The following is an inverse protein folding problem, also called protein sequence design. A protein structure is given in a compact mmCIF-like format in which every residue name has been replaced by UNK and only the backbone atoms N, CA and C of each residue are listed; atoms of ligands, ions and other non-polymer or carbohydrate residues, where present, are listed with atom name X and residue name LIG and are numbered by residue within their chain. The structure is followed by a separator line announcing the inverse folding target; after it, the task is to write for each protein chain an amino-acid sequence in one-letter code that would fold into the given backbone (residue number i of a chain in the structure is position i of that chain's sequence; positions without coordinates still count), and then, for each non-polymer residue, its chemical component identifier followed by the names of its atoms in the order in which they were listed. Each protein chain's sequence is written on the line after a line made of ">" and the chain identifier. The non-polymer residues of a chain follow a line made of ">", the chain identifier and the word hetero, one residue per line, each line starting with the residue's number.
data_IF_394443657499
#
_entry.id   IF_394443657499
#
_cell.length_a   1.000
_cell.length_b   1.000
_cell.length_c   1.000
_cell.angle_alpha   90.00
_cell.angle_beta   90.00
_cell.angle_gamma   90.00
#
_symmetry.space_group_name_H-M   'P 1'
#
loop_
_entity.id
_entity.type
_entity.pdbx_description
1 polymer ?
#
# COMPACT_ATOMS: atom_id res chain seq x y z
N UNK A 1 27.17 -10.03 15.98
CA UNK A 1 28.47 -9.23 16.75
C UNK A 1 27.61 -7.66 16.84
N UNK A 2 27.69 -6.78 18.25
CA UNK A 2 27.01 -6.10 18.59
C UNK A 2 27.17 -5.06 17.52
N UNK A 3 25.89 -4.17 17.21
CA UNK A 3 26.20 -2.79 16.82
C UNK A 3 26.23 -1.86 17.58
N UNK A 4 27.39 -1.04 17.09
CA UNK A 4 28.00 -0.03 18.01
C UNK A 4 28.25 1.54 17.37
N UNK A 5 28.00 2.95 17.66
CA UNK A 5 27.89 3.79 16.68
C UNK A 5 29.52 3.74 16.08
N UNK A 6 30.86 2.91 16.64
CA UNK A 6 32.01 2.55 16.39
C UNK A 6 32.44 1.97 15.44
N UNK A 7 31.54 0.52 15.46
CA UNK A 7 31.67 0.06 14.83
C UNK A 7 31.16 -0.13 13.34
N UNK A 8 29.69 0.90 13.34
CA UNK A 8 28.86 1.57 12.19
C UNK A 8 30.38 2.12 11.33
N UNK A 9 30.35 3.30 12.09
CA UNK A 9 31.33 4.41 11.44
C UNK A 9 32.52 3.52 10.86
N UNK A 10 33.60 3.24 11.31
CA UNK A 10 34.06 1.86 10.93
C UNK A 10 33.75 1.21 9.80
N UNK A 11 32.61 0.25 9.32
CA UNK A 11 32.74 -0.50 8.73
C UNK A 11 31.86 0.52 7.13
N UNK A 12 31.26 1.96 7.79
CA UNK A 12 30.88 2.80 6.37
C UNK A 12 32.25 3.19 5.75
N UNK A 13 33.15 3.80 6.41
CA UNK A 13 34.72 4.29 6.46
C UNK A 13 35.10 3.45 5.44
N UNK A 14 35.19 1.81 5.87
CA UNK A 14 35.88 0.96 4.98
C UNK A 14 35.64 0.65 3.82
N UNK A 15 34.12 0.80 3.66
CA UNK A 15 32.81 0.61 2.59
C UNK A 15 33.06 1.58 1.54
N UNK A 16 33.33 2.50 2.09
CA UNK A 16 32.89 3.60 1.25
C UNK A 16 34.24 4.50 0.23
N UNK A 17 35.29 4.06 1.24
CA UNK A 17 36.85 3.86 0.54
C UNK A 17 37.01 2.93 -0.28
N UNK A 18 36.45 2.22 -0.68
CA UNK A 18 36.34 0.86 -1.43
C UNK A 18 36.03 1.53 -3.12
N UNK A 19 35.24 2.63 -2.91
CA UNK A 19 34.28 2.50 -4.25
C UNK A 19 33.82 4.23 -4.29
N UNK A 20 34.30 4.65 -5.50
CA UNK A 20 34.26 6.17 -5.73
C UNK A 20 32.41 6.22 -5.90
N UNK A 21 31.61 5.96 -6.10
CA UNK A 21 30.69 6.24 -5.77
C UNK A 21 29.69 6.76 -4.23
N UNK A 22 30.74 6.19 -3.28
CA UNK A 22 30.58 6.37 -2.01
C UNK A 22 31.64 7.46 -1.53
N UNK A 23 32.45 7.98 -2.13
CA UNK A 23 33.59 8.85 -1.57
C UNK A 23 33.24 9.72 -0.79
N UNK A 24 32.06 10.98 -1.03
CA UNK A 24 31.69 12.54 -0.96
C UNK A 24 30.10 11.37 0.05
N UNK A 25 29.90 10.58 0.38
CA UNK A 25 28.70 10.04 0.96
C UNK A 25 29.11 9.85 2.43
N UNK A 26 28.48 10.85 2.86
CA UNK A 26 28.90 10.82 4.93
C UNK A 26 27.86 10.28 5.77
N UNK A 27 27.96 9.07 6.34
CA UNK A 27 27.35 8.32 7.17
C UNK A 27 26.21 9.27 7.71
N UNK A 28 24.88 8.91 7.92
CA UNK A 28 23.73 9.44 8.36
C UNK A 28 24.44 9.69 9.49
N UNK A 29 24.12 10.80 10.84
CA UNK A 29 23.70 11.64 12.00
C UNK A 29 23.25 9.96 12.39
N UNK A 30 24.03 9.73 13.81
CA UNK A 30 23.63 8.33 14.57
C UNK A 30 23.44 8.80 16.37
N UNK A 31 22.07 8.81 16.40
CA UNK A 31 21.92 8.98 17.65
C UNK A 31 21.72 8.03 18.60
N UNK A 32 21.71 8.14 19.62
CA UNK A 32 21.88 7.55 20.98
C UNK A 32 20.66 8.11 21.54
N UNK A 33 19.77 8.41 21.20
CA UNK A 33 18.29 8.72 22.78
C UNK A 33 16.87 9.27 21.21
N UNK A 34 15.86 8.79 21.19
CA UNK A 34 14.90 9.75 19.99
C UNK A 34 14.91 10.85 20.76
N UNK A 35 15.81 11.89 21.59
CA UNK A 35 15.68 13.21 22.16
C UNK A 35 16.89 13.76 20.76
N UNK A 36 17.90 13.08 20.98
CA UNK A 36 19.45 13.43 19.91
C UNK A 36 18.61 13.19 18.68
N UNK A 37 17.31 11.98 17.99
CA UNK A 37 17.02 11.35 17.14
C UNK A 37 16.09 12.99 16.10
N UNK A 38 15.23 13.68 17.44
CA UNK A 38 14.47 14.37 16.90
C UNK A 38 15.18 15.67 16.73
N UNK A 39 16.33 16.37 17.54
CA UNK A 39 17.33 17.16 17.07
C UNK A 39 17.78 17.38 15.56
N UNK A 40 17.96 16.00 15.49
CA UNK A 40 18.62 16.13 14.07
C UNK A 40 17.72 15.94 13.05
N UNK A 41 16.57 15.24 13.30
CA UNK A 41 15.69 15.39 12.08
C UNK A 41 14.90 16.46 12.11
N UNK A 42 15.19 17.37 12.91
CA UNK A 42 14.21 18.94 12.68
C UNK A 42 15.24 19.50 12.29
N UNK A 43 16.69 19.78 12.53
CA UNK A 43 17.73 20.51 11.71
C UNK A 43 17.68 19.93 10.09
N UNK A 44 17.17 18.77 10.22
CA UNK A 44 17.49 17.77 8.24
C UNK A 44 15.82 18.28 7.62
N UNK A 45 14.61 19.01 8.58
CA UNK A 45 13.60 18.94 7.80
C UNK A 45 13.39 20.39 7.48
N UNK A 46 14.64 21.41 8.69
CA UNK A 46 14.88 23.04 8.14
C UNK A 46 15.69 22.75 6.93
N UNK A 47 16.68 22.34 6.77
CA UNK A 47 17.87 22.05 5.54
C UNK A 47 16.66 21.81 3.93
N UNK A 48 15.40 20.92 3.82
CA UNK A 48 14.55 20.43 3.33
C UNK A 48 15.32 19.21 2.43
N UNK A 49 16.27 18.69 3.40
CA UNK A 49 17.25 17.55 3.34
C UNK A 49 16.21 16.02 3.21
N UNK A 50 15.85 16.35 4.07
CA UNK A 50 15.03 14.78 4.55
C UNK A 50 15.51 13.85 4.84
N UNK A 51 16.61 13.81 5.38
CA UNK A 51 17.49 12.63 5.17
C UNK A 51 17.07 11.42 5.74
N UNK A 52 17.85 10.57 5.90
CA UNK A 52 17.84 9.85 6.75
C UNK A 52 18.91 9.52 8.42
N UNK A 53 18.13 9.64 9.14
CA UNK A 53 18.89 9.36 10.18
C UNK A 53 19.03 8.31 11.00
N UNK A 54 19.61 8.15 11.90
CA UNK A 54 20.16 6.49 12.65
C UNK A 54 19.87 6.81 14.09
N UNK A 55 18.97 5.70 14.67
CA UNK A 55 18.97 5.61 16.25
C UNK A 55 19.09 4.60 16.28
N UNK A 56 20.30 4.47 17.51
CA UNK A 56 21.05 3.16 17.60
C UNK A 56 20.29 2.53 19.75
N UNK A 57 19.97 1.67 19.45
CA UNK A 57 19.48 1.35 20.98
C UNK A 57 20.55 0.29 21.20
N UNK A 58 20.13 0.24 22.66
CA UNK A 58 21.44 -0.46 23.83
C UNK A 58 21.60 -1.64 23.41
N UNK A 59 20.18 -2.63 22.88
CA UNK A 59 20.54 -3.98 22.48
C UNK A 59 21.32 -4.14 20.83
N UNK A 60 21.90 -3.04 20.03
CA UNK A 60 22.16 -3.50 19.30
C UNK A 60 21.64 -2.70 17.78
N UNK A 61 20.58 -2.52 17.83
CA UNK A 61 19.58 -2.21 17.20
C UNK A 61 19.52 -1.07 16.76
N UNK A 62 19.81 -1.32 15.08
CA UNK A 62 19.76 0.34 14.31
C UNK A 62 18.55 0.68 13.88
N UNK A 63 17.70 1.64 13.62
CA UNK A 63 16.34 2.22 13.51
C UNK A 63 16.91 3.29 12.71
N UNK A 64 16.31 3.15 11.73
CA UNK A 64 16.15 4.34 10.27
C UNK A 64 15.42 5.30 10.70
N UNK A 65 15.26 6.24 10.74
CA UNK A 65 14.26 7.31 10.41
C UNK A 65 14.23 8.78 9.30
N UNK A 66 13.25 8.67 8.53
CA UNK A 66 13.01 10.36 7.99
C UNK A 66 11.85 11.07 8.69
N UNK A 67 12.78 12.53 9.20
CA UNK A 67 12.08 13.33 10.26
C UNK A 67 11.78 12.37 11.83
N UNK A 68 11.55 13.37 12.31
CA UNK A 68 11.12 12.29 14.01
C UNK A 68 10.42 11.23 14.13
N UNK A 69 9.65 11.06 13.21
CA UNK A 69 8.38 9.81 13.74
C UNK A 69 8.39 8.96 12.88
N UNK A 70 9.15 8.74 11.42
CA UNK A 70 8.55 7.85 10.80
C UNK A 70 9.81 6.88 10.84
N UNK A 71 9.64 5.99 11.11
CA UNK A 71 10.29 5.22 11.18
C UNK A 71 10.62 4.12 10.02
N UNK A 72 11.78 3.75 9.02
CA UNK A 72 11.59 3.24 7.29
C UNK A 72 12.18 2.09 7.68
N UNK A 73 12.86 1.56 8.85
CA UNK A 73 13.93 0.49 8.83
C UNK A 73 14.01 0.37 10.58
N UNK A 74 13.92 -1.25 10.98
CA UNK A 74 14.59 -1.30 12.26
C UNK A 74 15.57 -2.90 11.88
N UNK A 75 16.90 -2.93 12.23
CA UNK A 75 17.77 -3.89 12.12
C UNK A 75 18.66 -4.17 13.01
N UNK A 76 19.27 -5.76 13.37
CA UNK A 76 20.86 -6.18 14.02
C UNK A 76 21.53 -6.35 13.11
N UNK A 77 21.41 -6.72 11.46
CA UNK A 77 22.30 -6.45 10.77
C UNK A 77 23.03 -5.37 10.02
N UNK A 78 24.31 -5.66 10.03
CA UNK A 78 25.13 -4.14 10.05
C UNK A 78 25.17 -4.65 8.51
N UNK A 79 25.56 -5.29 7.71
CA UNK A 79 25.42 -5.34 5.95
C UNK A 79 23.92 -4.76 5.29
N UNK A 80 22.81 -5.00 6.52
CA UNK A 80 21.26 -4.50 6.25
C UNK A 80 21.47 -3.25 6.25
N UNK A 81 22.20 -2.46 7.25
CA UNK A 81 22.40 -0.98 7.69
C UNK A 81 22.54 0.12 6.28
N UNK A 82 24.47 -0.65 6.44
CA UNK A 82 25.07 -0.28 5.02
C UNK A 82 23.94 -0.13 4.11
N UNK A 83 23.56 -0.98 3.54
CA UNK A 83 22.68 -1.22 1.93
C UNK A 83 21.90 -0.07 2.07
N UNK A 84 20.78 0.33 3.37
CA UNK A 84 20.25 1.18 3.58
C UNK A 84 21.05 2.73 3.34
N UNK A 85 21.64 2.70 3.73
CA UNK A 85 22.24 4.02 4.37
C UNK A 85 22.46 4.31 2.61
N UNK A 86 23.92 3.46 1.60
CA UNK A 86 24.18 3.70 0.72
C UNK A 86 22.58 3.81 -0.80
N UNK A 87 21.93 3.26 -0.29
CA UNK A 87 20.32 3.55 -1.11
C UNK A 87 19.79 5.01 -0.86
N UNK A 88 19.67 4.94 0.25
CA UNK A 88 19.29 6.46 1.15
C UNK A 88 20.31 8.02 0.31
N UNK A 89 21.52 7.68 -0.08
CA UNK A 89 22.23 8.68 -0.43
C UNK A 89 22.32 8.57 -2.17
N UNK A 90 22.46 7.19 -2.73
CA UNK A 90 22.24 7.31 -4.54
C UNK A 90 20.94 7.60 -4.94
N UNK A 91 19.68 7.38 -3.96
CA UNK A 91 18.33 8.09 -4.19
C UNK A 91 18.33 10.02 -3.92
N UNK A 92 19.37 10.57 -3.47
CA UNK A 92 19.66 11.34 -3.14
C UNK A 92 20.20 12.44 -4.24
N UNK A 93 21.40 11.45 -4.88
CA UNK A 93 22.00 12.31 -6.26
C UNK A 93 20.94 12.26 -7.27
N UNK A 94 19.95 11.94 -7.50
CA UNK A 94 19.05 11.38 -8.41
C UNK A 94 19.16 10.87 -9.48
N UNK A 95 18.31 10.92 -10.40
CA UNK A 95 18.14 10.27 -11.34
C UNK A 95 16.86 9.08 -11.66
N UNK A 96 16.92 7.89 -12.47
CA UNK A 96 15.71 6.80 -12.48
C UNK A 96 16.31 6.09 -11.55
N UNK A 97 14.95 4.65 -11.22
CA UNK A 97 15.63 4.02 -10.28
C UNK A 97 16.29 2.82 -10.71
N UNK A 98 16.39 2.47 -12.01
CA UNK A 98 17.36 1.71 -12.63
C UNK A 98 18.49 2.44 -12.77
N UNK A 99 18.86 3.89 -12.50
CA UNK A 99 20.28 4.28 -12.56
C UNK A 99 20.19 3.88 -10.95
N UNK A 100 20.10 4.15 -10.14
CA UNK A 100 20.10 3.80 -8.82
C UNK A 100 20.43 2.33 -8.33
N UNK A 101 19.70 1.15 -9.46
CA UNK A 101 19.81 -0.02 -8.97
C UNK A 101 20.99 -0.38 -9.55
N UNK A 102 21.55 0.05 -10.60
CA UNK A 102 22.47 0.08 -11.37
C UNK A 102 24.01 0.61 -10.67
N UNK A 103 23.64 1.67 -9.97
CA UNK A 103 24.77 2.41 -9.17
C UNK A 103 25.32 1.33 -7.60
N UNK A 104 23.64 0.66 -7.21
CA UNK A 104 24.11 -0.10 -5.66
C UNK A 104 24.75 -1.26 -6.25
N UNK A 105 24.22 -1.96 -7.98
CA UNK A 105 25.45 -3.10 -8.56
C UNK A 105 26.36 -3.00 -8.57
N UNK A 106 26.57 -1.69 -8.92
CA UNK A 106 28.16 -1.68 -9.07
C UNK A 106 28.99 -1.82 -8.15
N UNK A 107 27.98 -0.86 -6.61
CA UNK A 107 29.11 -1.08 -5.14
C UNK A 107 28.83 -2.58 -4.28
N UNK A 108 27.77 -3.63 -5.16
CA UNK A 108 27.53 -4.45 -4.26
C UNK A 108 26.36 -5.34 -5.09
N UNK A 109 26.80 -6.05 -5.99
CA UNK A 109 25.50 -6.94 -6.79
C UNK A 109 24.62 -7.64 -5.87
N UNK A 110 24.42 -7.53 -4.25
CA UNK A 110 23.31 -7.94 -3.47
C UNK A 110 22.80 -6.92 -3.43
N UNK A 111 23.10 -5.66 -3.17
CA UNK A 111 22.26 -4.13 -3.04
C UNK A 111 21.45 -3.63 -4.09
N UNK A 112 22.03 -4.29 -5.56
CA UNK A 112 21.43 -4.05 -6.59
C UNK A 112 20.11 -4.83 -6.39
N UNK A 113 20.63 -6.69 -6.53
CA UNK A 113 19.12 -7.24 -6.51
C UNK A 113 18.04 -6.46 -5.45
N UNK A 114 18.45 -6.61 -4.32
CA UNK A 114 17.77 -6.20 -2.80
C UNK A 114 17.33 -4.82 -3.47
N UNK A 115 17.69 -3.77 -3.63
CA UNK A 115 16.89 -2.84 -4.27
C UNK A 115 15.80 -2.80 -5.59
N UNK A 116 16.06 -3.51 -6.58
CA UNK A 116 15.48 -3.84 -7.42
C UNK A 116 13.93 -5.45 -6.79
N UNK A 117 14.39 -6.00 -5.40
CA UNK A 117 12.97 -6.38 -5.07
C UNK A 117 12.34 -5.84 -4.01
N UNK A 118 12.71 -4.96 -3.62
CA UNK A 118 11.99 -4.01 -2.59
C UNK A 118 12.43 -4.26 -1.39
N UNK A 119 12.68 -5.30 -1.14
CA UNK A 119 13.03 -5.85 0.32
C UNK A 119 14.59 -5.63 0.82
N UNK A 120 14.78 -6.48 2.27
CA UNK A 120 15.65 -6.20 3.18
C UNK A 120 16.31 -7.37 2.53
N UNK A 121 16.09 -8.52 2.29
CA UNK A 121 16.53 -9.71 2.04
C UNK A 121 16.75 -9.98 0.72
N UNK A 122 17.88 -10.49 0.01
CA UNK A 122 17.99 -11.57 -1.59
C UNK A 122 17.00 -11.77 -2.04
N UNK A 123 16.20 -11.79 -3.27
CA UNK A 123 15.17 -12.08 -3.38
C UNK A 123 15.41 -13.13 -4.41
N UNK A 124 16.59 -13.28 -4.92
CA UNK A 124 17.02 -14.04 -5.94
C UNK A 124 16.70 -13.27 -7.30
N UNK A 125 16.80 -14.17 -8.68
CA UNK A 125 16.32 -13.82 -9.47
C UNK A 125 14.88 -13.40 -9.14
N UNK A 126 14.53 -12.04 -10.21
CA UNK A 126 12.98 -11.67 -9.80
C UNK A 126 12.86 -10.93 -11.49
N UNK A 127 11.84 -12.47 -11.82
CA UNK A 127 11.34 -11.49 -12.98
C UNK A 127 10.25 -10.79 -13.50
N UNK A 128 10.61 -9.45 -13.91
CA UNK A 128 9.93 -8.70 -14.59
C UNK A 128 8.17 -9.19 -14.53
N UNK A 129 7.40 -8.58 -14.25
CA UNK A 129 6.19 -8.97 -14.28
C UNK A 129 5.67 -8.06 -15.97
N UNK A 130 5.44 -9.27 -17.03
CA UNK A 130 4.97 -9.12 -18.07
C UNK A 130 3.49 -8.68 -18.39
N UNK A 131 2.10 -8.66 -17.54
CA UNK A 131 0.85 -8.38 -17.33
C UNK A 131 0.66 -6.77 -17.69
N UNK A 132 0.01 -6.50 -18.67
CA UNK A 132 -0.56 -5.27 -18.48
C UNK A 132 -1.05 -4.42 -17.38
N UNK A 133 -0.68 -3.30 -16.53
CA UNK A 133 -1.11 -3.39 -15.04
C UNK A 133 -2.44 -2.84 -15.63
N UNK A 134 -3.08 -2.33 -16.43
CA UNK A 134 -4.69 -1.23 -16.62
C UNK A 134 -5.26 -2.57 -17.06
N UNK A 135 -4.84 -3.81 -17.34
CA UNK A 135 -5.96 -4.76 -17.55
C UNK A 135 -6.42 -5.72 -16.51
N UNK A 136 -5.67 -5.17 -14.97
CA UNK A 136 -5.64 -5.65 -13.92
C UNK A 136 -6.31 -4.54 -12.97
N UNK A 137 -6.09 -4.35 -12.00
CA UNK A 137 -7.18 -3.42 -10.86
C UNK A 137 -6.51 -2.02 -11.52
N UNK A 138 -5.29 -1.93 -11.78
CA UNK A 138 -5.02 -0.24 -11.74
C UNK A 138 -5.90 0.39 -12.79
N UNK A 139 -6.62 -0.63 -13.19
CA UNK A 139 -7.66 0.44 -14.49
C UNK A 139 -8.59 1.77 -13.62
N UNK A 140 -8.94 1.09 -12.27
CA UNK A 140 -10.19 2.27 -11.67
C UNK A 140 -8.96 2.96 -11.06
N UNK A 141 -7.74 3.14 -10.82
CA UNK A 141 -7.22 3.85 -9.86
C UNK A 141 -7.67 5.84 -10.39
N UNK A 142 -7.79 6.04 -12.03
CA UNK A 142 -8.15 6.79 -12.72
C UNK A 142 -9.77 7.51 -12.19
N UNK A 143 -10.65 6.81 -12.51
CA UNK A 143 -11.65 6.80 -12.12
C UNK A 143 -11.79 7.18 -10.12
N UNK A 144 -11.56 6.31 -9.75
CA UNK A 144 -11.34 6.20 -8.47
C UNK A 144 -10.92 7.59 -7.49
N UNK A 145 -9.85 8.31 -8.24
CA UNK A 145 -9.04 10.03 -8.01
C UNK A 145 -10.33 10.86 -7.86
N UNK A 146 -11.59 10.13 -9.04
CA UNK A 146 -12.91 10.69 -9.03
C UNK A 146 -13.98 10.55 -8.42
N UNK A 147 -13.72 9.72 -7.66
CA UNK A 147 -14.38 9.28 -6.25
C UNK A 147 -15.57 8.43 -7.18
N UNK A 148 -15.45 7.57 -8.36
CA UNK A 148 -15.82 6.80 -9.20
C UNK A 148 -15.38 5.52 -9.36
N UNK A 149 -16.59 4.26 -9.22
CA UNK A 149 -17.98 4.16 -9.30
C UNK A 149 -18.00 4.37 -7.81
N UNK A 150 -17.08 4.28 -6.45
CA UNK A 150 -17.34 4.41 -4.98
C UNK A 150 -16.29 4.98 -4.20
N UNK A 151 -16.50 5.82 -3.47
CA UNK A 151 -15.34 6.47 -2.87
C UNK A 151 -14.90 4.71 -1.71
N UNK A 152 -15.58 3.78 -1.63
CA UNK A 152 -14.97 2.94 -0.83
C UNK A 152 -14.98 1.53 -1.95
N UNK A 153 -13.46 1.16 -1.75
CA UNK A 153 -13.72 -0.64 -2.30
C UNK A 153 -13.01 -1.26 -1.02
N UNK A 154 -14.34 -2.09 -0.82
CA UNK A 154 -13.71 -3.05 0.37
C UNK A 154 -13.09 -4.81 -0.11
N UNK A 155 -12.57 -5.41 0.33
CA UNK A 155 -12.33 -6.83 0.00
C UNK A 155 -12.45 -7.54 0.82
N UNK A 156 -12.97 -9.15 1.09
CA UNK A 156 -13.03 -9.64 2.11
C UNK A 156 -12.78 -10.82 1.47
N UNK A 157 -12.18 -11.82 2.47
CA UNK A 157 -11.32 -13.26 1.98
C UNK A 157 -11.90 -14.19 3.75
N UNK A 158 -11.81 -15.40 3.39
CA UNK A 158 -12.36 -16.32 4.57
C UNK A 158 -10.97 -17.50 4.02
N UNK A 159 -11.05 -18.17 5.59
CA UNK A 159 -9.71 -18.87 5.50
C UNK A 159 -9.89 -20.00 4.02
N UNK A 160 -8.45 -20.32 3.88
CA UNK A 160 -8.50 -20.87 2.57
C UNK A 160 -9.19 -22.39 2.22
N UNK A 161 -9.46 -22.24 1.03
CA UNK A 161 -10.91 -22.64 0.62
C UNK A 161 -12.31 -22.77 0.78
N UNK A 162 -12.39 -21.98 1.65
CA UNK A 162 -13.59 -21.26 1.97
C UNK A 162 -14.33 -20.12 1.29
N UNK A 163 -15.07 -19.60 0.64
CA UNK A 163 -15.46 -18.43 0.18
C UNK A 163 -16.50 -17.04 1.09
N UNK A 164 -16.25 -16.19 0.74
CA UNK A 164 -17.17 -14.97 1.91
C UNK A 164 -18.33 -14.91 0.44
N UNK A 165 -19.87 -15.03 1.11
CA UNK A 165 -20.65 -15.04 0.18
C UNK A 165 -21.03 -13.64 0.15
N UNK A 166 -21.12 -13.00 -1.29
CA UNK A 166 -21.45 -11.48 -1.52
C UNK A 166 -22.88 -10.96 -1.66
N UNK A 167 -23.27 -11.84 -1.78
CA UNK A 167 -25.11 -11.69 -1.70
C UNK A 167 -25.39 -11.42 -0.07
N UNK A 168 -24.34 -12.56 1.05
CA UNK A 168 -24.89 -12.01 2.33
C UNK A 168 -24.22 -10.98 3.20
N UNK A 169 -22.74 -10.45 2.70
CA UNK A 169 -22.46 -9.60 2.94
C UNK A 169 -22.72 -8.05 2.43
N UNK A 170 -23.55 -8.19 1.51
CA UNK A 170 -24.19 -7.08 0.83
C UNK A 170 -25.27 -6.48 1.91
N UNK A 171 -26.43 -7.51 2.16
CA UNK A 171 -27.31 -7.80 3.11
C UNK A 171 -26.27 -7.35 4.14
N UNK A 172 -25.44 -7.78 4.95
CA UNK A 172 -25.09 -7.40 6.43
C UNK A 172 -25.01 -5.78 5.98
N UNK A 173 -24.53 -5.23 5.23
CA UNK A 173 -24.41 -3.64 4.69
C UNK A 173 -25.52 -3.26 4.62
N UNK A 174 -26.52 -3.35 4.67
CA UNK A 174 -27.91 -2.92 4.57
C UNK A 174 -28.39 -2.56 3.14
N UNK A 175 -27.93 -3.85 1.98
CA UNK A 175 -28.61 -4.18 0.31
C UNK A 175 -29.77 -4.37 0.73
N UNK A 176 -31.05 -3.33 -0.29
CA UNK A 176 -32.18 -4.36 -0.16
C UNK A 176 -32.33 -6.02 -0.53
N UNK A 177 -33.67 -6.49 0.30
CA UNK A 177 -33.26 -7.73 0.25
C UNK A 177 -34.24 -8.28 -1.18
N UNK A 178 -34.80 -7.76 -2.00
CA UNK A 178 -35.84 -7.59 -3.09
C UNK A 178 -34.73 -7.33 -4.02
N UNK A 179 -34.16 -6.70 -4.10
CA UNK A 179 -33.03 -5.72 -4.80
C UNK A 179 -31.94 -7.49 -5.48
N UNK A 180 -31.48 -7.86 -3.97
CA UNK A 180 -30.45 -8.87 -4.06
C UNK A 180 -30.86 -9.94 -4.78
N UNK A 181 -32.15 -10.01 -4.21
CA UNK A 181 -33.23 -11.60 -4.57
C UNK A 181 -33.49 -11.66 -6.48
N UNK A 182 -33.43 -10.02 -6.47
CA UNK A 182 -34.06 -10.14 -7.99
C UNK A 182 -32.68 -10.11 -9.04
N UNK A 183 -31.62 -10.33 -8.42
CA UNK A 183 -30.42 -10.27 -9.40
C UNK A 183 -30.02 -8.78 -9.88
N UNK A 184 -30.56 -7.52 -9.51
CA UNK A 184 -30.30 -6.44 -9.61
C UNK A 184 -28.75 -6.19 -10.10
N UNK A 185 -28.58 -5.13 -11.28
CA UNK A 185 -27.40 -4.83 -12.18
C UNK A 185 -27.35 -3.29 -11.82
N UNK A 186 -25.95 -2.63 -12.05
CA UNK A 186 -26.11 -1.54 -11.86
C UNK A 186 -26.16 -0.65 -13.11
N UNK A 187 -26.11 -0.97 -13.80
CA UNK A 187 -27.45 -0.39 -15.15
C UNK A 187 -28.82 -0.51 -14.88
N UNK A 188 -29.24 -1.62 -14.08
CA UNK A 188 -30.76 -1.53 -13.94
C UNK A 188 -30.59 -0.49 -12.91
N UNK A 189 -29.72 0.34 -11.41
CA UNK A 189 -29.97 1.48 -11.35
C UNK A 189 -30.13 2.53 -12.16
N UNK A 190 -28.94 2.46 -12.89
CA UNK A 190 -29.02 3.60 -13.84
C UNK A 190 -29.72 3.84 -14.80
N UNK A 191 -30.62 2.85 -14.91
CA UNK A 191 -31.86 3.03 -15.91
C UNK A 191 -32.97 3.55 -15.52
N UNK A 192 -33.64 3.23 -13.48
CA UNK A 192 -34.11 3.85 -13.32
C UNK A 192 -34.57 5.55 -13.48
N UNK A 193 -35.72 5.95 -14.20
CA UNK A 193 -36.12 7.33 -14.04
C UNK A 193 -35.21 8.14 -15.23
N UNK A 194 -34.63 7.32 -16.21
CA UNK A 194 -33.72 8.31 -17.35
C UNK A 194 -32.27 8.55 -16.53
N UNK A 195 -32.07 7.66 -15.55
CA UNK A 195 -30.59 7.96 -14.71
C UNK A 195 -30.73 9.07 -13.46
N UNK A 196 -31.62 9.59 -13.47
CA UNK A 196 -32.07 11.58 -12.69
C UNK A 196 -32.27 10.39 -11.02
N UNK A 197 -33.30 9.66 -11.11
CA UNK A 197 -33.11 9.12 -9.66
C UNK A 197 -31.79 8.33 -9.52
N UNK A 198 -30.96 7.90 -9.97
CA UNK A 198 -29.44 6.87 -9.95
C UNK A 198 -28.56 8.39 -9.45
N UNK A 199 -28.24 9.37 -10.00
CA UNK A 199 -27.30 10.15 -9.46
C UNK A 199 -28.42 10.98 -8.33
N UNK A 200 -29.38 11.33 -7.92
CA UNK A 200 -29.49 11.76 -6.47
C UNK A 200 -29.45 11.00 -5.61
N UNK A 201 -29.39 9.30 -6.08
CA UNK A 201 -29.32 8.14 -4.98
C UNK A 201 -28.35 7.38 -4.90
N UNK A 202 -27.23 7.56 -5.69
CA UNK A 202 -25.95 6.94 -6.15
C UNK A 202 -25.38 6.47 -4.91
N UNK A 203 -25.34 7.48 -3.87
CA UNK A 203 -24.51 7.66 -2.33
C UNK A 203 -25.29 6.45 -1.35
N UNK A 204 -26.36 5.64 -1.86
CA UNK A 204 -27.53 5.26 -1.26
C UNK A 204 -27.60 3.61 -1.97
N UNK A 205 -26.04 3.59 -2.79
CA UNK A 205 -26.16 2.04 -3.04
C UNK A 205 -24.85 1.34 -2.67
N UNK A 206 -24.76 0.33 -3.71
CA UNK A 206 -23.45 -0.36 -3.82
C UNK A 206 -23.36 -1.49 -4.96
N UNK A 207 -22.63 -1.93 -5.07
CA UNK A 207 -21.91 -2.85 -6.23
C UNK A 207 -21.12 -4.36 -5.30
N UNK A 208 -21.53 -5.71 -5.35
CA UNK A 208 -20.82 -6.17 -4.75
C UNK A 208 -20.67 -7.96 -5.86
N UNK A 209 -19.97 -8.33 -5.42
CA UNK A 209 -19.40 -9.40 -6.29
C UNK A 209 -18.40 -10.40 -5.95
N UNK A 210 -17.60 -11.06 -6.52
CA UNK A 210 -16.39 -12.01 -6.63
C UNK A 210 -15.79 -11.76 -7.01
N UNK A 211 -13.77 -11.38 -7.23
CA UNK A 211 -12.91 -11.68 -8.08
C UNK A 211 -11.60 -11.98 -7.30
N UNK A 212 -10.47 -12.57 -8.10
CA UNK A 212 -9.47 -13.00 -7.75
C UNK A 212 -9.25 -13.91 -6.19
N UNK A 213 -10.21 -14.20 -6.02
CA UNK A 213 -10.04 -15.08 -5.12
C UNK A 213 -11.10 -14.17 -3.17
N UNK A 214 -11.20 -12.70 -4.06
CA UNK A 214 -12.02 -11.77 -3.07
C UNK A 214 -13.57 -11.78 -3.51
N UNK A 215 -13.93 -11.38 -1.96
CA UNK A 215 -15.80 -11.11 -2.28
C UNK A 215 -15.59 -9.42 -1.99
N UNK A 216 -16.00 -8.81 -3.49
CA UNK A 216 -15.54 -7.47 -3.12
C UNK A 216 -17.18 -6.71 -3.00
N UNK A 217 -17.01 -5.50 -2.56
CA UNK A 217 -18.05 -4.49 -2.19
C UNK A 217 -17.88 -2.97 -2.09
N UNK A 218 -18.87 -2.55 -3.33
CA UNK A 218 -18.25 -0.82 -3.05
C UNK A 218 -19.32 -0.33 -2.68
N UNK A 219 -19.38 0.91 -1.89
CA UNK A 219 -20.23 1.97 -1.64
C UNK A 219 -19.32 3.29 -1.54
N UNK A 220 -20.36 4.38 -1.45
CA UNK A 220 -20.12 5.63 -1.17
C UNK A 220 -20.15 5.59 0.43
N UNK A 221 -21.31 6.01 0.84
CA UNK A 221 -22.04 5.90 2.87
C UNK A 221 -22.21 4.22 3.45
N UNK A 222 -22.36 4.47 4.07
CA UNK A 222 -22.90 2.83 4.81
C UNK A 222 -24.81 3.51 5.49
N UNK A 223 -25.72 2.62 5.18
CA UNK A 223 -27.02 2.89 5.70
C UNK A 223 -26.33 3.05 7.27
N UNK A 224 -27.90 4.04 7.98
CA UNK A 224 -27.37 4.12 9.42
C UNK A 224 -27.94 2.52 10.14
N UNK A 225 -26.73 2.52 10.83
CA UNK A 225 -27.09 1.12 11.49
C UNK A 225 -26.76 -0.77 10.83
N UNK A 226 -25.86 -0.16 9.64
CA UNK A 226 -25.05 -1.23 8.99
C UNK A 226 -24.31 -2.04 10.12
N UNK A 227 -24.75 -3.26 10.41
CA UNK A 227 -23.90 -4.17 11.46
C UNK A 227 -22.65 -4.92 10.77
N UNK A 228 -21.12 -4.37 10.48
CA UNK A 228 -20.15 -4.43 10.03
C UNK A 228 -19.57 -4.78 11.51
N UNK A 229 -20.14 -5.39 12.23
CA UNK A 229 -18.67 -5.66 13.35
C UNK A 229 -18.05 -6.97 13.52
N UNK A 230 -17.35 -7.00 14.13
CA UNK A 230 -16.08 -8.61 14.26
C UNK A 230 -17.22 -9.76 14.53
N UNK A 231 -18.23 -9.86 15.10
CA UNK A 231 -19.02 -11.27 15.20
C UNK A 231 -19.52 -11.22 14.19
N UNK A 232 -20.31 -10.61 13.17
CA UNK A 232 -20.50 -10.45 12.02
C UNK A 232 -19.93 -11.15 10.78
N UNK A 233 -18.58 -10.35 11.12
CA UNK A 233 -17.86 -11.20 10.05
C UNK A 233 -17.38 -12.30 10.68
N UNK A 234 -16.99 -12.94 11.84
CA UNK A 234 -16.88 -13.98 12.17
C UNK A 234 -18.57 -15.12 11.72
N UNK A 235 -19.12 -14.66 11.80
CA UNK A 235 -20.38 -15.22 10.94
C UNK A 235 -20.50 -15.79 9.55
N UNK A 236 -19.82 -14.55 9.23
CA UNK A 236 -19.43 -14.71 7.40
C UNK A 236 -18.08 -15.55 7.43
N UNK A 237 -17.19 -15.99 8.28
CA UNK A 237 -16.12 -16.45 8.34
C UNK A 237 -15.15 -16.01 7.60
N UNK A 238 -14.87 -14.55 7.57
CA UNK A 238 -14.29 -13.47 7.07
C UNK A 238 -12.92 -13.58 8.01
N UNK A 239 -11.61 -14.03 7.39
CA UNK A 239 -10.42 -14.09 8.58
C UNK A 239 -9.79 -12.74 7.54
N UNK A 240 -9.73 -11.68 6.86
CA UNK A 240 -8.97 -11.13 5.58
C UNK A 240 -10.04 -9.87 5.26
N UNK A 241 -8.84 -8.97 5.24
CA UNK A 241 -10.01 -7.78 4.85
C UNK A 241 -9.14 -6.22 4.44
N UNK A 242 -9.34 -5.98 3.44
CA UNK A 242 -8.62 -4.50 2.72
C UNK A 242 -9.63 -3.57 2.21
N UNK A 243 -9.53 -2.71 3.15
CA UNK A 243 -10.36 -1.72 2.18
C UNK A 243 -9.22 -0.53 1.97
N UNK A 244 -9.77 0.25 0.75
CA UNK A 244 -9.59 1.18 0.07
C UNK A 244 -10.64 2.56 -0.13
N UNK A 245 -10.17 3.80 0.77
CA UNK A 245 -11.28 4.89 0.85
C UNK A 245 -10.89 6.26 0.52
N UNK A 246 -11.38 6.55 -0.21
CA UNK A 246 -11.32 7.96 -1.50
C UNK A 246 -12.13 9.21 -0.47
N UNK A 247 -10.83 10.24 -0.22
CA UNK A 247 -11.77 11.22 0.42
C UNK A 247 -11.50 12.34 -0.39
N UNK A 248 -12.05 13.06 -1.19
CA UNK A 248 -12.53 14.41 -2.27
C UNK A 248 -11.94 15.20 -1.04
N UNK A 249 -12.43 15.74 -0.30
CA UNK A 249 -11.91 17.18 0.79
C UNK A 249 -10.45 16.93 0.73
N UNK A 250 -10.35 16.07 0.76
CA UNK A 250 -8.44 16.32 1.24
C UNK A 250 -7.50 15.43 -0.07
N UNK A 251 -8.27 15.34 -0.80
CA UNK A 251 -7.40 14.42 -1.99
C UNK A 251 -6.89 13.08 -0.72
N UNK A 252 -7.16 12.23 0.12
CA UNK A 252 -6.83 11.61 0.60
C UNK A 252 -6.99 9.98 0.54
N UNK A 253 -6.28 9.25 -0.08
CA UNK A 253 -6.78 7.74 0.14
C UNK A 253 -5.71 7.41 0.96
N UNK A 254 -7.04 6.34 1.39
CA UNK A 254 -6.24 4.99 2.80
C UNK A 254 -6.52 3.92 2.43
N UNK A 255 -5.57 3.08 2.49
CA UNK A 255 -5.68 1.38 2.65
C UNK A 255 -5.66 0.68 4.41
N UNK A 256 -6.80 0.07 4.27
CA UNK A 256 -6.53 -0.46 5.47
C UNK A 256 -6.57 -1.88 5.17
N UNK A 257 -5.28 -2.16 6.15
CA UNK A 257 -5.71 -4.17 5.50
C UNK A 257 -5.89 -4.90 7.25
N UNK A 258 -6.77 -5.61 7.51
CA UNK A 258 -6.84 -6.38 8.42
C UNK A 258 -7.03 -7.98 8.45
N UNK A 259 -6.09 -8.56 9.29
CA UNK A 259 -6.16 -10.42 9.23
C UNK A 259 -6.28 -10.73 10.37
N UNK A 260 -7.29 -11.78 10.90
CA UNK A 260 -7.56 -12.16 11.90
C UNK A 260 -8.03 -11.41 13.07
N UNK A 261 -9.11 -10.43 12.82
CA UNK A 261 -9.37 -9.45 13.81
C UNK A 261 -8.27 -8.34 14.29
N UNK A 262 -7.09 -8.63 13.57
CA UNK A 262 -6.48 -7.37 13.83
C UNK A 262 -5.42 -6.78 12.45
N UNK A 263 -5.43 -5.53 12.75
CA UNK A 263 -4.60 -4.31 12.04
C UNK A 263 -3.22 -4.97 11.07
N UNK A 264 -2.64 -5.30 10.12
CA UNK A 264 -1.58 -5.91 9.52
C UNK A 264 -0.63 -4.49 9.85
N UNK A 265 -0.96 -3.19 10.13
CA UNK A 265 -0.17 -2.00 10.26
C UNK A 265 -0.37 -1.91 11.42
N UNK A 266 0.49 -1.22 12.50
CA UNK A 266 0.43 -0.46 13.46
C UNK A 266 0.96 1.11 13.40
N UNK A 267 1.36 1.42 12.11
CA UNK A 267 1.34 2.64 11.79
C UNK A 267 0.32 3.44 11.44
N UNK A 268 -1.33 2.99 11.33
CA UNK A 268 -2.11 3.34 10.51
C UNK A 268 -2.73 3.44 9.03
N UNK A 269 -2.98 5.24 8.83
CA UNK A 269 -3.81 5.26 7.00
C UNK A 269 -2.12 5.53 6.64
N UNK A 270 -2.19 4.57 5.06
CA UNK A 270 -1.06 5.34 4.40
C UNK A 270 -2.12 6.18 3.67
N UNK A 271 -1.84 7.65 3.63
CA UNK A 271 -1.98 8.80 1.99
C UNK A 271 -1.24 8.77 1.03
N UNK A 272 -1.71 7.69 -0.09
CA UNK A 272 -1.39 7.61 -1.33
C UNK A 272 -0.51 8.82 -1.68
N UNK A 273 -1.89 10.56 -1.80
CA UNK A 273 -0.72 11.40 -2.05
C UNK A 273 0.72 11.92 -1.84
N UNK A 274 0.92 11.54 -0.46
CA UNK A 274 2.22 11.69 0.14
C UNK A 274 2.83 10.95 -0.34
N UNK A 275 2.64 9.66 -1.12
CA UNK A 275 3.68 8.74 -1.62
C UNK A 275 4.89 8.85 -2.54
N UNK A 276 6.21 9.03 -2.51
CA UNK A 276 6.90 9.45 -3.29
C UNK A 276 7.86 8.18 -4.03
N UNK A 277 7.37 8.26 -5.25
CA UNK A 277 8.24 6.70 -5.75
C UNK A 277 9.60 6.69 -5.70
N UNK A 278 10.24 5.54 -5.21
CA UNK A 278 11.27 4.88 -4.58
C UNK A 278 11.27 4.76 -3.76
N UNK A 279 10.56 5.24 -2.82
CA UNK A 279 10.29 5.39 -1.57
C UNK A 279 9.39 3.87 -1.00
N UNK A 280 9.79 3.20 -0.01
CA UNK A 280 9.15 1.95 0.73
C UNK A 280 8.12 3.01 1.17
N UNK A 281 6.52 2.68 1.46
CA UNK A 281 5.66 3.02 2.00
C UNK A 281 5.85 2.71 3.52
N UNK A 282 5.93 1.40 3.76
CA UNK A 282 6.03 0.79 5.23
C UNK A 282 7.22 0.69 5.87
N UNK A 283 7.08 -0.03 7.01
CA UNK A 283 8.56 -0.29 7.47
C UNK A 283 9.09 -1.32 7.37
N UNK A 284 10.12 -1.58 6.48
CA UNK A 284 10.77 -2.21 5.16
C UNK A 284 11.18 -3.36 6.86
N UNK A 285 10.73 -4.43 6.44
CA UNK A 285 10.96 -6.03 7.15
C UNK A 285 9.74 -6.41 7.85
N UNK A 286 8.78 -5.11 8.43
CA UNK A 286 7.76 -5.44 8.50
C UNK A 286 6.46 -6.09 8.27
N UNK A 287 5.42 -6.49 8.67
CA UNK A 287 4.37 -7.10 8.33
C UNK A 287 3.32 -6.87 6.47
N UNK A 288 3.84 -5.70 6.37
CA UNK A 288 3.33 -5.32 4.87
C UNK A 288 4.89 -4.77 4.16
N UNK A 289 5.79 -5.37 4.42
CA UNK A 289 6.67 -5.63 3.55
C UNK A 289 6.84 -6.41 2.47
N UNK A 290 5.88 -7.13 2.06
CA UNK A 290 5.47 -7.80 1.02
C UNK A 290 4.81 -6.83 0.10
N UNK A 291 4.40 -5.64 0.18
CA UNK A 291 3.72 -4.77 -0.27
C UNK A 291 4.71 -3.67 -1.06
N UNK A 292 6.07 -3.02 0.50
CA UNK A 292 6.90 -2.67 -0.46
C UNK A 292 8.19 -3.55 -1.64
N UNK A 293 8.09 -4.50 -1.55
CA UNK A 293 8.21 -5.59 -2.88
C UNK A 293 7.64 -5.14 -3.84
N UNK A 294 6.28 -5.35 -3.30
CA UNK A 294 5.54 -5.36 -5.05
C UNK A 294 5.28 -3.94 -5.83
N UNK A 295 5.22 -2.73 -4.90
CA UNK A 295 4.80 -1.54 -5.21
C UNK A 295 6.64 -1.24 -5.83
N UNK A 296 7.66 -1.81 -5.20
CA UNK A 296 9.31 -1.68 -5.99
C UNK A 296 9.19 -2.25 -7.36
N UNK A 297 8.48 -3.39 -7.42
CA UNK A 297 8.81 -3.98 -8.99
C UNK A 297 8.24 -3.78 -10.00
N UNK A 298 6.94 -3.00 -9.50
CA UNK A 298 5.71 -2.46 -10.49
C UNK A 298 6.35 -0.98 -10.81
N UNK A 299 7.39 -0.01 -10.13
CA UNK A 299 8.19 1.10 -10.40
C UNK A 299 8.66 0.38 -11.57
N UNK A 300 9.79 -0.37 -11.09
CA UNK A 300 10.85 -0.90 -12.63
C UNK A 300 10.21 -1.34 -13.64
N UNK A 301 8.84 -2.35 -13.15
CA UNK A 301 8.48 -3.11 -14.62
C UNK A 301 7.51 -2.64 -15.31
N UNK A 302 6.93 -1.50 -14.65
CA UNK A 302 5.43 -0.58 -15.14
C UNK A 302 6.16 0.90 -15.21
N UNK A 303 7.35 1.73 -16.03
CA UNK A 303 8.25 2.83 -15.56
C UNK A 303 6.95 3.78 -16.30
N UNK A 304 5.79 3.21 -17.49
CA UNK A 304 4.91 4.04 -17.66
C UNK A 304 3.43 4.08 -16.67
N UNK A 305 3.40 3.84 -15.23
CA UNK A 305 2.70 3.78 -14.35
C UNK A 305 3.59 5.02 -13.97
N UNK A 306 2.98 6.59 -14.38
CA UNK A 306 3.45 7.32 -13.79
C UNK A 306 2.57 8.30 -12.33
N UNK A 307 0.66 7.62 -12.58
CA UNK A 307 0.25 7.50 -11.58
C UNK A 307 0.59 7.16 -10.14
N UNK A 308 0.64 7.36 -9.11
CA UNK A 308 0.51 6.92 -7.83
C UNK A 308 -0.81 6.04 -7.28
N UNK A 309 -1.51 5.87 -7.81
CA UNK A 309 -2.78 4.97 -7.61
C UNK A 309 -2.56 3.97 -8.89
N UNK A 310 -2.41 4.28 -9.49
CA UNK A 310 -2.23 3.05 -10.69
C UNK A 310 -1.31 2.13 -10.53
N UNK A 311 -0.33 2.57 -10.11
CA UNK A 311 1.29 1.62 -9.39
C UNK A 311 0.59 1.04 -8.08
N UNK A 312 0.08 2.48 -7.61
CA UNK A 312 -0.26 0.92 -5.57
C UNK A 312 -1.33 0.18 -6.00
N UNK A 313 -2.40 0.33 -6.81
CA UNK A 313 -3.43 -0.41 -6.93
C UNK A 313 -3.01 -2.13 -7.68
N UNK A 314 -2.03 -1.62 -8.98
CA UNK A 314 -1.07 -2.45 -9.51
C UNK A 314 -0.26 -3.87 -8.67
N UNK A 315 0.36 -3.19 -7.58
CA UNK A 315 1.09 -3.44 -6.30
C UNK A 315 0.14 -4.24 -5.43
N UNK A 316 -1.15 -3.71 -5.14
CA UNK A 316 -2.33 -4.67 -4.12
C UNK A 316 -2.41 -5.43 -5.19
N UNK A 317 -2.87 -5.76 -5.91
CA UNK A 317 -3.47 -6.85 -7.19
C UNK A 317 -2.30 -8.08 -7.09
N UNK A 318 -1.21 -7.60 -7.79
CA UNK A 318 0.39 -8.49 -7.64
C UNK A 318 0.48 -9.00 -6.71
N UNK A 319 0.33 -8.42 -5.14
CA UNK A 319 1.08 -8.51 -3.66
C UNK A 319 -0.54 -9.54 -3.08
N UNK A 320 -1.82 -9.06 -3.13
CA UNK A 320 -3.06 -9.82 -2.57
C UNK A 320 -3.76 -10.23 -3.22
N UNK A 321 -3.87 -10.14 -4.57
CA UNK A 321 -4.64 -10.92 -6.07
C UNK A 321 -5.82 -10.06 -6.02
N UNK A 322 -5.72 -8.82 -5.75
CA UNK A 322 -6.77 -8.22 -5.37
C UNK A 322 -7.53 -7.80 -7.04
N UNK A 323 -9.19 -7.87 -7.08
CA UNK A 323 -9.63 -7.57 -8.39
C UNK A 323 -10.89 -7.08 -8.39
N UNK A 324 -10.98 -6.64 -9.50
CA UNK A 324 -12.49 -6.26 -9.86
C UNK A 324 -12.84 -6.66 -11.35
N UNK A 325 -13.95 -7.09 -11.46
CA UNK A 325 -14.74 -7.56 -12.86
C UNK A 325 -14.52 -5.92 -14.22
N UNK A 326 -13.18 -5.95 -14.92
CA UNK A 326 -13.56 -4.68 -15.38
C UNK A 326 -14.87 -4.69 -16.67
N UNK A 327 -15.05 -5.81 -17.37
CA UNK A 327 -16.30 -5.53 -18.45
C UNK A 327 -17.09 -5.60 -18.05
N UNK A 328 -17.36 -6.04 -16.84
CA UNK A 328 -18.80 -5.99 -15.84
C UNK A 328 -18.95 -4.91 -15.53
N UNK A 329 -17.94 -4.35 -14.97
CA UNK A 329 -18.35 -2.84 -14.29
C UNK A 329 -18.45 -1.82 -15.79
N UNK A 330 -17.72 -2.41 -17.00
CA UNK A 330 -17.82 -1.08 -18.43
C UNK A 330 -19.29 -1.38 -18.90
N UNK A 331 -19.83 -2.61 -18.60
CA UNK A 331 -21.23 -2.98 -19.23
C UNK A 331 -22.15 -2.41 -18.51
N UNK A 332 -21.66 -2.38 -16.55
CA UNK A 332 -22.91 -2.23 -15.61
C UNK A 332 -23.63 -3.62 -15.45
N UNK A 333 -23.00 -4.53 -15.49
CA UNK A 333 -23.40 -5.94 -15.43
C UNK A 333 -23.01 -6.27 -13.91
N UNK A 334 -22.03 -5.49 -13.11
CA UNK A 334 -22.08 -6.14 -11.61
C UNK A 334 -23.27 -5.75 -11.17
N UNK A 335 -23.27 -6.72 -10.09
CA UNK A 335 -24.70 -6.68 -9.07
C UNK A 335 -24.38 -5.57 -7.80
N UNK A 336 -25.60 -5.23 -8.24
CA UNK A 336 -25.75 -3.58 -7.15
C UNK A 336 -27.53 -3.48 -6.85
N UNK A 337 -27.29 -3.07 -5.47
CA UNK A 337 -28.51 -2.56 -4.96
C UNK A 337 -28.37 -1.45 -4.34
N UNK A 338 -29.56 -0.46 -3.81
CA UNK A 338 -30.23 0.32 -3.44
C UNK A 338 -30.07 -0.43 -1.50
N UNK A 339 -29.47 0.94 -0.89
CA UNK A 339 -29.62 0.36 0.71
C UNK A 339 -30.90 0.84 0.98
N UNK A 340 -31.62 -0.55 1.80
CA UNK A 340 -32.97 -0.16 2.37
C UNK A 340 -33.39 0.69 3.35
N UNK A 341 -34.21 1.49 2.32
CA UNK A 341 -34.90 2.15 3.16
C UNK A 341 -35.52 2.42 4.34
N UNK A 342 -35.57 2.78 5.31
CA UNK A 342 -37.05 3.12 6.31
C UNK A 342 -38.08 3.55 5.27
N UNK A 343 -39.14 2.46 5.06
CA UNK A 343 -40.83 2.32 4.60
C UNK A 343 -40.51 4.09 5.51
N UNK A 344 -40.77 5.00 4.39
CA UNK A 344 -41.29 6.45 5.01
C UNK A 344 -42.93 6.52 4.80
#
# INVERSE_FOLDING_TARGET
>A
MEITKRTLAEAWQRRAARHALLDEVELPPVALSSHELKQWAERAEEAEDGGLCLLLDENGTVRGHRGPYREVFATRDLEQVLYLVAEAAMRRCGGSLEEVADALDRIDPAWGRRFRGGGLEDPGTVEACGRDPLEGLAWIAGSWREQDPYTTLAFFRAAPGRTVDAERLALLYGADPAQVAAGMRLKDLQAVDSGRAHWDRQWESCCFGQAGGWTYLLYHDTPPGSFADKEAYAALGITESVWLTATSAKAIYTFDYMRNGRRVDDWGVLELIWYERGRAPYLRGGELDFLNRAVRRAELDHPELTSTFELYFHALEDSLGLRLPRGDFAEGEVRAAYWAGEQR
#
